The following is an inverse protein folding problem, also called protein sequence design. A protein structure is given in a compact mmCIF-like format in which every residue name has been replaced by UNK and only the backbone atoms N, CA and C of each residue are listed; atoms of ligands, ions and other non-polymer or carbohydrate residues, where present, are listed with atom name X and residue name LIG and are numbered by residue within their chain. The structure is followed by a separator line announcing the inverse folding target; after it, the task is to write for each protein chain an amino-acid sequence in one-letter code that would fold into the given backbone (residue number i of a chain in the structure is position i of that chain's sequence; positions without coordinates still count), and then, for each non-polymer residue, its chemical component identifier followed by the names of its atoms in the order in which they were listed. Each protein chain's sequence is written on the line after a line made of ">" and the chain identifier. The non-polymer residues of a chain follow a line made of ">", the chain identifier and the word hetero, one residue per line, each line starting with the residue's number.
data_IF_531248127383
#
_entry.id   IF_531248127383
#
_cell.length_a   1.000
_cell.length_b   1.000
_cell.length_c   1.000
_cell.angle_alpha   90.00
_cell.angle_beta   90.00
_cell.angle_gamma   90.00
#
_symmetry.space_group_name_H-M   'P 1'
#
loop_
_entity.id
_entity.type
_entity.pdbx_description
1 polymer ?
#
# COMPACT_ATOMS: atom_id res chain seq x y z
N UNK A 1 29.51 11.43 16.99
CA UNK A 1 28.70 12.31 16.57
C UNK A 1 27.22 11.88 15.99
N UNK A 2 26.13 11.82 16.57
CA UNK A 2 24.73 11.75 16.33
C UNK A 2 24.14 12.15 15.08
N UNK A 3 24.17 11.53 14.30
CA UNK A 3 23.17 12.14 12.71
C UNK A 3 21.58 12.04 12.82
N UNK A 4 21.42 12.60 13.34
CA UNK A 4 19.77 13.61 13.27
C UNK A 4 19.01 12.89 12.07
N UNK A 5 17.89 12.18 12.00
CA UNK A 5 17.25 11.70 11.03
C UNK A 5 16.82 13.33 10.89
N UNK A 6 17.03 13.83 9.19
CA UNK A 6 16.53 15.07 8.41
C UNK A 6 14.93 14.83 8.10
N UNK A 7 14.29 15.55 9.29
CA UNK A 7 12.90 15.43 8.85
C UNK A 7 12.38 16.45 7.22
N UNK A 8 12.77 15.16 6.17
CA UNK A 8 11.98 15.68 4.92
C UNK A 8 10.59 15.42 4.83
N UNK A 9 9.86 16.35 4.81
CA UNK A 9 8.56 16.47 4.57
C UNK A 9 8.91 15.90 3.00
N UNK A 10 8.84 14.61 2.78
CA UNK A 10 8.31 13.94 1.55
C UNK A 10 6.92 14.36 1.41
N UNK A 11 7.21 14.80 -0.19
CA UNK A 11 5.66 14.90 -1.14
C UNK A 11 5.08 13.66 -1.27
N UNK A 12 4.17 12.91 -0.22
CA UNK A 12 3.69 11.95 -0.59
C UNK A 12 3.08 11.92 -1.91
N UNK A 13 3.26 12.58 -3.18
CA UNK A 13 2.35 12.60 -3.90
C UNK A 13 3.65 11.97 -5.56
N UNK A 14 4.89 12.10 -4.61
CA UNK A 14 5.98 11.87 -5.57
C UNK A 14 7.17 10.28 -4.83
N UNK A 15 6.29 10.06 -3.76
CA UNK A 15 7.46 8.58 -3.30
C UNK A 15 6.70 7.30 -3.97
N UNK A 16 7.67 6.50 -4.08
CA UNK A 16 6.80 5.01 -4.49
C UNK A 16 5.59 4.48 -3.37
N UNK A 17 4.36 3.92 -3.89
CA UNK A 17 4.05 3.03 -3.56
C UNK A 17 4.29 1.46 -3.02
N UNK A 18 4.46 1.84 -1.56
CA UNK A 18 4.92 0.35 -0.99
C UNK A 18 3.30 -0.45 -0.96
N UNK A 19 3.56 -1.47 -1.55
CA UNK A 19 2.44 -2.32 -1.58
C UNK A 19 3.53 -3.92 -1.18
N UNK A 20 2.05 -4.74 -0.26
CA UNK A 20 2.12 -5.68 0.21
C UNK A 20 1.53 -7.32 -0.55
N UNK A 21 2.21 -8.58 -0.47
CA UNK A 21 1.40 -9.24 -0.76
C UNK A 21 1.40 -10.13 0.73
N UNK A 22 -0.18 -10.53 1.27
CA UNK A 22 -0.67 -11.46 1.81
C UNK A 22 -1.16 -12.49 2.03
N UNK A 23 -1.28 -13.24 2.82
CA UNK A 23 -2.06 -14.82 2.48
C UNK A 23 -1.44 -15.69 3.60
N UNK A 24 -1.96 -17.10 3.24
CA UNK A 24 -1.08 -18.32 3.88
C UNK A 24 0.07 -18.88 3.24
N UNK A 25 1.07 -19.78 4.33
CA UNK A 25 1.93 -20.31 3.59
C UNK A 25 1.48 -20.84 3.07
N UNK A 26 2.05 -21.29 1.77
CA UNK A 26 2.04 -21.99 0.21
C UNK A 26 0.96 -20.97 -0.94
N UNK A 27 0.35 -19.90 -0.13
CA UNK A 27 -0.50 -19.30 -1.46
C UNK A 27 0.15 -18.74 -2.71
N UNK A 28 1.42 -18.88 -2.47
CA UNK A 28 2.19 -18.17 -4.02
C UNK A 28 2.95 -16.84 -3.71
N UNK A 29 2.98 -15.99 -2.77
CA UNK A 29 3.84 -14.85 -2.64
C UNK A 29 5.34 -14.54 -3.40
N UNK A 30 5.62 -15.29 -2.77
CA UNK A 30 7.26 -15.61 -3.28
C UNK A 30 7.01 -15.92 -4.87
N UNK A 31 6.20 -16.67 -5.02
CA UNK A 31 6.60 -17.16 -6.88
C UNK A 31 5.69 -15.62 -7.32
N UNK A 32 5.08 -15.08 -7.18
CA UNK A 32 4.16 -13.92 -7.71
C UNK A 32 5.35 -13.04 -7.61
N UNK A 33 6.36 -12.31 -6.64
CA UNK A 33 7.28 -11.57 -6.23
C UNK A 33 8.38 -12.31 -7.25
N UNK A 34 9.05 -13.20 -7.33
CA UNK A 34 9.93 -13.84 -8.34
C UNK A 34 9.58 -13.34 -10.22
N UNK A 35 8.01 -13.53 -10.23
CA UNK A 35 7.69 -13.53 -11.54
C UNK A 35 7.58 -11.82 -12.03
N UNK A 36 7.23 -11.08 -10.99
CA UNK A 36 7.92 -9.50 -10.84
C UNK A 36 8.92 -8.70 -11.13
N UNK A 37 9.93 -9.53 -10.71
CA UNK A 37 11.58 -9.39 -10.42
C UNK A 37 12.13 -10.01 -11.89
N UNK A 38 11.48 -10.94 -12.41
CA UNK A 38 11.90 -11.62 -13.68
C UNK A 38 11.47 -11.00 -15.35
N UNK A 39 10.14 -10.17 -15.10
CA UNK A 39 8.97 -9.69 -15.65
C UNK A 39 9.18 -7.95 -15.76
N UNK A 40 9.89 -7.62 -14.98
CA UNK A 40 9.72 -6.08 -15.07
C UNK A 40 10.61 -5.20 -14.07
N UNK A 41 11.54 -4.12 -14.73
CA UNK A 41 12.06 -2.99 -13.77
C UNK A 41 11.54 -2.02 -13.44
N UNK A 42 10.01 -1.83 -13.53
CA UNK A 42 9.35 -0.66 -13.04
C UNK A 42 8.82 -0.73 -11.56
N UNK A 43 8.87 -2.15 -11.24
CA UNK A 43 8.35 -2.80 -9.78
C UNK A 43 9.32 -3.68 -9.17
N UNK A 44 9.77 -3.27 -8.21
CA UNK A 44 10.82 -3.96 -6.65
C UNK A 44 10.41 -5.03 -6.19
N UNK A 45 10.44 -6.33 -6.62
CA UNK A 45 10.28 -6.90 -5.12
C UNK A 45 11.06 -6.67 -4.07
N UNK A 46 10.55 -6.92 -2.40
CA UNK A 46 11.42 -6.80 -1.42
C UNK A 46 11.20 -7.83 -0.33
N UNK A 47 11.93 -9.04 -0.11
CA UNK A 47 11.46 -10.02 0.33
C UNK A 47 11.54 -10.22 2.09
N UNK A 48 10.95 -10.73 2.70
CA UNK A 48 10.82 -10.46 4.53
C UNK A 48 12.49 -11.24 4.23
N UNK A 49 13.02 -12.11 4.13
CA UNK A 49 14.02 -12.91 4.02
C UNK A 49 15.22 -12.29 4.81
N UNK A 50 16.39 -12.43 5.68
CA UNK A 50 17.85 -11.46 6.02
C UNK A 50 18.35 -12.75 6.99
N UNK A 51 19.11 -13.14 6.47
CA UNK A 51 20.17 -13.80 7.23
C UNK A 51 20.86 -13.44 8.50
N UNK A 52 20.78 -11.98 8.26
CA UNK A 52 21.79 -11.18 9.38
C UNK A 52 20.63 -11.14 10.73
N UNK A 53 19.70 -10.92 10.68
CA UNK A 53 18.61 -10.72 11.90
C UNK A 53 18.69 -12.12 12.20
N UNK A 54 18.49 -13.06 11.28
CA UNK A 54 18.48 -14.63 12.06
C UNK A 54 19.35 -15.08 12.84
N UNK A 55 21.10 -14.28 12.76
CA UNK A 55 22.11 -14.81 12.90
C UNK A 55 22.29 -13.94 14.65
N UNK A 56 21.31 -12.33 14.41
CA UNK A 56 21.61 -11.63 15.68
C UNK A 56 20.53 -12.48 16.58
N UNK A 57 19.19 -12.97 16.31
CA UNK A 57 18.33 -13.76 17.07
C UNK A 57 18.75 -14.82 17.73
N UNK A 58 19.61 -15.76 17.33
CA UNK A 58 19.85 -17.05 17.56
C UNK A 58 21.38 -16.52 18.68
N UNK A 59 21.88 -15.35 18.16
CA UNK A 59 22.88 -15.41 19.55
C UNK A 59 22.58 -15.24 20.90
N UNK A 60 21.31 -14.45 21.43
CA UNK A 60 20.47 -14.34 22.35
C UNK A 60 19.83 -15.56 22.22
N UNK A 61 19.62 -16.49 23.15
CA UNK A 61 18.48 -17.50 23.56
C UNK A 61 17.26 -17.49 24.01
N UNK A 62 16.38 -16.44 23.72
CA UNK A 62 15.18 -16.28 23.85
C UNK A 62 14.33 -16.97 23.73
N UNK A 63 13.35 -16.97 24.85
CA UNK A 63 12.21 -17.93 25.08
C UNK A 63 11.13 -16.95 24.52
N UNK A 64 10.51 -17.05 23.16
CA UNK A 64 9.28 -16.44 23.00
C UNK A 64 8.28 -16.49 23.73
N UNK A 65 8.04 -17.65 24.52
CA UNK A 65 7.21 -17.74 25.68
C UNK A 65 7.07 -16.95 26.91
N UNK A 66 8.21 -16.22 26.74
CA UNK A 66 8.68 -15.18 28.29
C UNK A 66 8.21 -14.19 27.20
N UNK A 67 7.15 -13.79 28.08
CA UNK A 67 6.93 -11.84 27.76
C UNK A 67 8.25 -11.26 28.06
N UNK A 68 8.80 -11.06 28.82
CA UNK A 68 9.93 -10.17 28.32
C UNK A 68 10.53 -10.44 27.17
N UNK A 69 11.31 -11.64 27.07
CA UNK A 69 11.72 -11.89 25.67
C UNK A 69 11.23 -11.90 24.53
N UNK A 70 10.00 -11.88 24.58
CA UNK A 70 9.45 -11.63 23.41
C UNK A 70 9.29 -10.30 22.61
N UNK A 71 8.87 -9.00 24.25
CA UNK A 71 8.97 -7.90 23.83
C UNK A 71 10.41 -7.20 22.88
N UNK A 72 11.60 -7.70 23.32
CA UNK A 72 12.79 -7.70 22.59
C UNK A 72 12.86 -8.06 21.42
N UNK A 73 12.37 -9.60 21.37
CA UNK A 73 12.10 -10.03 19.84
C UNK A 73 11.61 -9.48 19.06
N UNK A 74 10.14 -8.72 19.48
CA UNK A 74 9.55 -8.20 18.77
C UNK A 74 10.05 -6.50 18.77
N UNK A 75 10.75 -5.81 19.23
CA UNK A 75 11.23 -4.53 18.84
C UNK A 75 12.55 -4.94 17.59
N UNK A 76 13.22 -6.02 17.69
CA UNK A 76 14.18 -6.52 16.85
C UNK A 76 13.47 -6.23 15.19
N UNK A 77 12.72 -7.26 15.31
CA UNK A 77 11.28 -7.27 13.73
C UNK A 77 11.01 -5.80 13.58
N UNK A 78 10.30 -5.18 14.49
CA UNK A 78 9.62 -3.80 14.49
C UNK A 78 10.91 -2.31 13.69
N UNK A 79 12.41 -2.22 14.69
CA UNK A 79 13.14 -1.49 13.83
C UNK A 79 13.73 -2.01 12.31
N UNK A 80 13.70 -3.39 12.07
CA UNK A 80 14.13 -3.77 10.63
C UNK A 80 13.13 -3.18 9.82
N UNK A 81 11.93 -3.59 10.28
CA UNK A 81 10.62 -3.61 8.57
C UNK A 81 10.27 -2.00 8.67
N UNK A 82 11.05 -1.38 9.91
CA UNK A 82 10.64 0.43 9.48
C UNK A 82 12.17 0.60 8.57
N UNK A 83 13.46 0.06 8.83
CA UNK A 83 14.41 0.51 8.19
C UNK A 83 14.05 -0.23 6.40
N UNK A 84 13.45 -1.02 6.22
CA UNK A 84 13.10 -1.82 5.05
C UNK A 84 12.09 -1.05 4.29
N UNK A 85 10.83 -0.14 5.37
CA UNK A 85 10.22 0.47 4.62
C UNK A 85 10.61 1.98 4.32
N UNK A 86 11.83 2.55 5.34
CA UNK A 86 12.53 4.07 4.60
C UNK A 86 12.88 3.20 3.23
N UNK A 87 13.98 2.80 3.36
CA UNK A 87 14.84 1.91 2.36
C UNK A 87 13.66 2.22 0.86
N UNK A 88 12.29 1.63 1.14
CA UNK A 88 12.18 1.51 -0.20
C UNK A 88 11.07 2.91 -0.61
N UNK A 89 11.12 3.74 0.13
CA UNK A 89 10.64 4.98 0.11
C UNK A 89 11.20 6.04 -0.60
N UNK A 90 12.35 5.61 -0.47
CA UNK A 90 13.57 6.57 -1.30
C UNK A 90 13.89 6.35 -2.48
N UNK A 91 13.05 4.99 -3.19
CA UNK A 91 13.30 4.06 -4.60
C UNK A 91 13.02 5.17 -5.56
N UNK A 92 13.24 6.00 -5.97
CA UNK A 92 12.51 6.86 -7.51
C UNK A 92 11.83 6.03 -8.33
N UNK A 93 10.73 6.40 -8.30
CA UNK A 93 10.01 6.18 -9.74
C UNK A 93 9.09 4.68 -9.62
N UNK A 94 9.33 3.51 -8.83
CA UNK A 94 9.20 2.46 -8.95
C UNK A 94 8.09 2.25 -8.06
N UNK A 95 7.02 1.68 -8.00
CA UNK A 95 6.50 1.00 -6.67
C UNK A 95 7.43 -0.69 -5.81
N UNK A 96 6.96 -0.51 -5.03
CA UNK A 96 7.84 -1.49 -4.11
C UNK A 96 6.50 -2.80 -3.69
N UNK A 97 6.74 -3.82 -4.11
CA UNK A 97 6.00 -4.87 -3.15
C UNK A 97 6.71 -5.74 -2.45
N UNK A 98 5.86 -5.55 -1.31
CA UNK A 98 6.65 -6.47 -0.38
C UNK A 98 6.21 -7.94 0.18
N UNK A 99 7.22 -8.96 0.15
CA UNK A 99 6.59 -10.32 0.82
C UNK A 99 6.45 -10.04 2.79
N UNK A 100 5.26 -9.86 2.41
CA UNK A 100 4.59 -9.23 3.92
C UNK A 100 5.50 -7.55 4.15
N UNK A 101 4.77 -6.80 4.95
CA UNK A 101 4.97 -5.50 5.43
C UNK A 101 5.02 -5.69 6.74
N UNK A 102 4.64 -4.24 7.24
CA UNK A 102 4.58 -4.21 8.68
C UNK A 102 3.52 -4.54 9.15
N UNK A 103 2.35 -4.84 8.69
CA UNK A 103 1.15 -4.87 8.86
C UNK A 103 0.60 -6.54 9.44
N UNK A 104 1.98 -7.53 8.90
CA UNK A 104 2.09 -9.06 9.08
C UNK A 104 3.23 -8.51 10.95
N UNK A 105 4.26 -7.82 10.84
CA UNK A 105 4.58 -7.61 12.05
C UNK A 105 3.89 -7.25 13.24
N UNK A 106 2.84 -6.12 13.31
CA UNK A 106 1.86 -5.72 13.63
C UNK A 106 0.76 -6.90 14.12
N UNK A 107 0.80 -7.46 13.40
CA UNK A 107 -0.27 -8.92 13.50
C UNK A 107 0.21 -9.81 14.52
N UNK A 108 2.01 -10.38 14.34
CA UNK A 108 2.18 -11.27 14.71
C UNK A 108 2.56 -10.82 16.11
N UNK A 109 2.64 -9.42 16.69
CA UNK A 109 3.52 -8.98 17.86
C UNK A 109 2.20 -9.02 18.52
N UNK A 110 0.71 -8.58 18.04
CA UNK A 110 -0.50 -8.70 19.21
C UNK A 110 -1.04 -9.83 18.97
N UNK A 111 -0.90 -10.46 18.30
CA UNK A 111 -2.35 -11.91 17.98
C UNK A 111 -1.37 -13.58 18.14
N UNK A 112 -0.06 -13.31 17.98
CA UNK A 112 0.98 -14.92 18.23
C UNK A 112 0.75 -14.90 19.41
N UNK A 113 0.86 -14.08 20.91
CA UNK A 113 0.73 -14.68 22.02
C UNK A 113 -0.67 -15.13 22.55
N UNK A 114 -1.87 -14.83 22.01
CA UNK A 114 -2.89 -15.56 21.63
C UNK A 114 -3.28 -16.96 21.48
N UNK A 115 -2.09 -17.02 20.26
CA UNK A 115 -2.02 -18.54 19.96
C UNK A 115 -1.31 -19.51 20.71
N UNK A 116 -0.66 -19.22 21.95
CA UNK A 116 0.00 -19.71 22.80
C UNK A 116 -0.13 -19.98 24.39
N UNK A 117 -1.80 -19.48 24.21
CA UNK A 117 -2.69 -19.30 25.61
C UNK A 117 -2.37 -18.53 26.39
N UNK A 118 -1.58 -17.03 25.70
CA UNK A 118 -1.30 -16.04 26.85
C UNK A 118 -1.95 -14.78 26.11
N UNK A 119 -2.77 -13.88 27.36
CA UNK A 119 -2.98 -13.09 27.23
C UNK A 119 -2.14 -11.45 27.53
N UNK A 120 -1.24 -11.51 27.36
CA UNK A 120 -0.28 -10.26 27.34
C UNK A 120 -0.67 -9.21 26.74
N UNK A 121 -0.72 -7.78 27.50
CA UNK A 121 -0.75 -6.31 26.32
C UNK A 121 0.64 -5.82 26.38
N UNK A 122 1.16 -6.50 25.03
CA UNK A 122 1.87 -6.00 24.35
C UNK A 122 1.72 -4.61 24.32
N UNK A 123 1.07 -4.80 23.83
CA UNK A 123 0.71 -2.38 23.36
C UNK A 123 1.18 -1.92 24.49
N UNK A 124 1.22 -2.08 25.88
CA UNK A 124 1.22 -1.37 26.61
C UNK A 124 3.43 -1.39 26.46
N UNK A 125 3.64 -2.32 26.03
CA UNK A 125 5.02 -2.39 26.37
C UNK A 125 5.93 -1.96 24.80
N UNK A 126 5.02 -1.80 23.42
CA UNK A 126 5.55 -1.59 22.41
C UNK A 126 4.48 0.07 21.91
N UNK A 127 4.17 0.63 22.36
CA UNK A 127 3.05 1.35 22.33
C UNK A 127 3.89 2.52 21.19
N UNK A 128 5.29 2.92 21.42
CA UNK A 128 5.82 3.43 20.87
C UNK A 128 6.37 3.14 19.33
N UNK A 129 7.20 1.65 19.84
CA UNK A 129 7.83 1.34 18.48
C UNK A 129 6.37 0.67 17.51
N UNK A 130 5.24 0.34 17.85
CA UNK A 130 4.16 -0.13 16.88
C UNK A 130 3.19 1.29 16.90
N UNK A 131 3.38 2.85 17.21
CA UNK A 131 3.26 3.53 16.80
C UNK A 131 4.10 4.10 15.45
N UNK A 132 5.26 4.26 15.18
CA UNK A 132 6.43 4.06 14.49
C UNK A 132 6.00 3.02 13.33
N UNK A 133 5.68 1.51 13.84
CA UNK A 133 5.28 0.80 12.99
C UNK A 133 4.16 1.22 11.48
N UNK A 134 3.05 1.53 12.48
CA UNK A 134 1.92 1.91 11.79
C UNK A 134 2.38 2.73 10.95
N UNK A 135 2.90 3.86 11.03
CA UNK A 135 3.41 4.70 9.89
C UNK A 135 4.18 4.16 8.37
N UNK A 136 4.66 2.52 8.60
CA UNK A 136 4.99 1.87 7.67
C UNK A 136 4.16 1.17 6.96
N UNK A 137 2.50 0.96 7.49
CA UNK A 137 1.89 0.20 6.61
C UNK A 137 2.18 0.44 4.68
N UNK A 138 1.59 -0.84 4.41
CA UNK A 138 1.57 -0.42 2.86
C UNK A 138 0.35 0.48 2.59
N UNK A 139 0.79 0.85 1.20
CA UNK A 139 -0.13 1.95 0.87
C UNK A 139 -1.86 1.03 0.39
N UNK A 140 -1.61 -0.26 0.16
CA UNK A 140 -2.45 -1.06 -0.26
C UNK A 140 -2.07 -2.70 -0.07
N UNK A 141 -2.81 -3.42 0.13
CA UNK A 141 -2.68 -4.78 0.90
C UNK A 141 -3.26 -6.13 -0.28
N UNK A 142 -2.61 -6.87 -0.99
CA UNK A 142 -3.48 -8.12 -1.63
C UNK A 142 -2.85 -9.15 -1.63
N UNK A 143 -4.29 -9.51 -0.47
CA UNK A 143 -4.44 -10.87 0.14
C UNK A 143 -5.03 -12.19 -0.66
N UNK A 144 -3.61 -12.89 -0.89
CA UNK A 144 -4.17 -13.87 -1.93
C UNK A 144 -4.70 -15.38 -0.85
N UNK A 145 -6.00 -15.31 -1.68
CA UNK A 145 -6.34 -16.15 -0.55
C UNK A 145 -7.11 -17.62 -1.53
N UNK A 146 -6.48 -18.77 -1.13
CA UNK A 146 -6.04 -19.80 -1.21
C UNK A 146 -6.75 -21.29 -0.45
N UNK A 147 -7.62 -21.77 -1.14
CA UNK A 147 -7.94 -23.40 -0.43
C UNK A 147 -7.28 -23.79 0.18
N UNK A 148 -7.79 -24.38 1.34
CA UNK A 148 -6.65 -25.53 2.29
C UNK A 148 -6.29 -26.92 1.10
N UNK A 149 -7.07 -26.86 0.19
CA UNK A 149 -6.45 -27.99 -0.66
C UNK A 149 -5.09 -27.73 -1.45
N UNK A 150 -5.42 -26.24 -2.02
CA UNK A 150 -4.80 -25.36 -2.41
C UNK A 150 -3.19 -25.47 -1.98
N UNK A 151 -3.32 -24.82 -0.78
CA UNK A 151 -2.36 -24.53 0.09
C UNK A 151 -1.55 -26.21 0.30
N UNK A 152 -2.40 -26.84 0.81
CA UNK A 152 -1.65 -28.51 1.00
C UNK A 152 -1.04 -28.88 0.00
N UNK A 153 -1.94 -29.11 -1.24
CA UNK A 153 -1.10 -29.60 -2.80
C UNK A 153 0.44 -28.46 -2.91
N UNK A 154 0.37 -27.11 -3.25
CA UNK A 154 1.37 -26.69 -3.05
C UNK A 154 3.04 -26.85 -1.98
N UNK A 155 2.42 -27.03 -0.73
CA UNK A 155 3.25 -27.10 0.49
C UNK A 155 3.97 -28.49 -0.10
N UNK A 156 3.14 -29.50 -0.33
CA UNK A 156 3.59 -30.97 -0.45
C UNK A 156 4.52 -30.73 -2.49
N UNK A 157 4.37 -30.21 -3.29
CA UNK A 157 4.99 -29.93 -4.29
C UNK A 157 5.87 -28.93 -4.20
N UNK A 158 6.47 -28.80 -2.57
CA UNK A 158 7.79 -27.52 -2.76
C UNK A 158 9.12 -28.34 -2.14
N UNK A 159 9.44 -29.45 -2.63
CA UNK A 159 10.68 -29.83 -2.26
C UNK A 159 11.74 -29.14 -1.37
N UNK A 160 11.88 -27.85 -1.24
CA UNK A 160 12.94 -26.80 -0.49
C UNK A 160 12.72 -26.27 0.58
N UNK A 161 11.04 -25.97 1.02
CA UNK A 161 11.03 -25.47 1.89
C UNK A 161 10.16 -26.87 3.18
N UNK A 162 10.70 -26.82 4.49
CA UNK A 162 10.41 -27.87 4.56
C UNK A 162 9.05 -27.62 5.60
N UNK A 163 8.54 -26.45 5.59
CA UNK A 163 7.03 -26.17 5.68
C UNK A 163 6.52 -26.12 7.50
N UNK A 164 7.48 -26.27 8.38
CA UNK A 164 6.93 -27.51 9.69
C UNK A 164 5.75 -26.61 10.30
N UNK A 165 5.60 -25.57 10.03
CA UNK A 165 5.00 -24.33 10.84
C UNK A 165 3.74 -24.33 10.64
N UNK A 166 3.52 -24.92 9.09
CA UNK A 166 1.95 -25.05 8.39
C UNK A 166 0.91 -25.03 9.10
N UNK A 167 0.76 -26.65 9.76
CA UNK A 167 -0.12 -27.06 10.19
C UNK A 167 -0.88 -26.05 11.87
N UNK A 168 0.25 -25.27 12.06
CA UNK A 168 0.24 -24.29 13.24
C UNK A 168 -0.16 -23.21 12.79
N UNK A 169 0.44 -22.84 12.16
CA UNK A 169 -0.32 -21.48 10.76
C UNK A 169 -1.70 -21.52 10.35
N UNK A 170 -1.73 -22.72 10.14
CA UNK A 170 -2.97 -22.68 9.35
C UNK A 170 -3.99 -23.23 10.17
N UNK A 171 -4.25 -23.31 11.44
CA UNK A 171 -5.11 -23.96 12.47
C UNK A 171 -5.45 -22.77 13.45
N UNK A 172 -4.15 -22.29 13.37
CA UNK A 172 -4.06 -20.97 14.49
C UNK A 172 -3.81 -19.57 14.43
N UNK A 173 -3.44 -19.51 13.34
CA UNK A 173 -2.66 -17.91 12.80
C UNK A 173 -3.47 -17.69 11.60
N UNK A 174 -3.91 -18.42 11.18
CA UNK A 174 -4.88 -17.80 9.58
C UNK A 174 -6.18 -17.30 10.10
N UNK A 175 -7.14 -18.26 10.94
CA UNK A 175 -8.44 -17.50 11.42
C UNK A 175 -8.19 -16.05 11.76
N UNK A 176 -7.03 -15.54 12.77
CA UNK A 176 -6.72 -14.47 13.32
C UNK A 176 -6.67 -13.73 12.66
N UNK A 177 -5.91 -13.76 11.36
CA UNK A 177 -5.54 -13.10 10.46
C UNK A 177 -6.41 -12.48 9.42
N UNK A 178 -6.87 -13.79 8.77
CA UNK A 178 -8.30 -13.37 8.30
C UNK A 178 -9.00 -12.08 8.75
N UNK A 179 -9.57 -12.52 9.78
CA UNK A 179 -10.36 -11.42 10.43
C UNK A 179 -10.45 -10.51 10.61
N UNK A 180 -8.90 -10.17 11.17
CA UNK A 180 -7.83 -9.13 11.62
C UNK A 180 -7.83 -8.71 10.05
N UNK A 181 -7.66 -8.92 8.95
CA UNK A 181 -7.35 -8.15 7.64
C UNK A 181 -8.90 -7.57 7.46
N UNK A 182 -9.95 -8.54 7.48
CA UNK A 182 -11.22 -7.57 7.11
C UNK A 182 -11.82 -6.41 8.18
N UNK A 183 -10.55 -6.17 8.87
CA UNK A 183 -11.07 -4.73 9.58
C UNK A 183 -10.04 -3.55 8.84
N UNK A 184 -9.18 -3.98 8.21
CA UNK A 184 -8.28 -2.82 7.14
C UNK A 184 -9.16 -2.56 6.23
N UNK A 185 -8.95 -1.01 5.78
CA UNK A 185 -9.71 -0.42 4.73
C UNK A 185 -8.84 -0.54 3.39
N UNK A 186 -7.31 -1.13 3.41
CA UNK A 186 -6.80 -0.89 2.22
C UNK A 186 -6.39 -2.33 1.69
N UNK A 187 -6.89 -3.36 2.13
CA UNK A 187 -7.07 -4.84 1.51
C UNK A 187 -7.76 -4.98 0.16
N UNK A 188 -7.24 -5.69 -0.60
CA UNK A 188 -7.87 -6.42 -1.58
C UNK A 188 -7.56 -7.52 -1.73
N UNK A 189 -8.55 -8.58 -2.24
CA UNK A 189 -8.77 -10.04 -2.03
C UNK A 189 -8.40 -10.38 -3.93
N UNK A 190 -7.63 -11.70 -3.84
CA UNK A 190 -7.54 -12.60 -4.84
C UNK A 190 -7.50 -14.15 -4.55
N UNK A 191 -8.55 -14.65 -5.81
CA UNK A 191 -8.64 -16.54 -5.37
C UNK A 191 -7.81 -16.69 -6.56
N UNK A 192 -6.62 -17.76 -5.95
CA UNK A 192 -5.64 -17.93 -6.35
C UNK A 192 -5.77 -19.51 -6.96
N UNK A 193 -6.89 -20.20 -6.19
CA UNK A 193 -6.67 -21.67 -6.59
C UNK A 193 -6.66 -22.06 -7.98
N UNK A 194 -7.11 -21.44 -9.22
CA UNK A 194 -6.99 -22.19 -9.87
C UNK A 194 -6.23 -21.29 -11.53
N UNK A 195 -5.19 -20.24 -10.55
CA UNK A 195 -4.11 -19.46 -11.49
C UNK A 195 -2.78 -20.71 -11.53
N UNK A 196 -2.64 -20.75 -12.94
CA UNK A 196 -0.89 -21.10 -13.03
C UNK A 196 -0.49 -20.10 -12.69
N UNK A 197 1.14 -20.74 -12.16
CA UNK A 197 2.16 -19.78 -11.64
C UNK A 197 2.11 -18.21 -12.97
N UNK A 198 2.20 -18.31 -13.99
CA UNK A 198 2.53 -17.13 -14.92
C UNK A 198 1.52 -16.04 -14.38
N UNK A 199 0.01 -16.77 -14.59
CA UNK A 199 -1.27 -15.78 -14.63
C UNK A 199 -0.79 -15.53 -13.34
N UNK A 200 -0.79 -15.92 -11.79
CA UNK A 200 -0.96 -15.47 -10.95
C UNK A 200 -0.13 -14.25 -10.89
N UNK A 201 1.44 -14.26 -11.58
CA UNK A 201 2.15 -13.38 -11.92
C UNK A 201 1.72 -12.28 -12.53
N UNK A 202 1.19 -12.40 -13.34
CA UNK A 202 0.28 -11.28 -14.42
C UNK A 202 -0.94 -10.38 -13.58
N UNK A 203 -1.75 -11.41 -12.65
CA UNK A 203 -2.36 -10.90 -12.03
C UNK A 203 -2.10 -9.61 -10.51
N UNK A 204 -0.84 -10.31 -10.26
CA UNK A 204 -0.43 -9.61 -8.88
C UNK A 204 0.15 -7.92 -10.07
N UNK A 205 0.75 -8.47 -10.85
CA UNK A 205 1.53 -6.92 -11.58
C UNK A 205 0.76 -6.50 -12.54
N UNK A 206 -0.66 -6.92 -12.43
CA UNK A 206 -1.69 -5.88 -13.09
C UNK A 206 -2.50 -5.09 -11.97
N UNK A 207 -2.27 -5.27 -10.87
CA UNK A 207 -2.35 -5.07 -9.35
C UNK A 207 -1.76 -4.29 -8.77
N UNK A 208 -0.41 -4.43 -8.92
CA UNK A 208 0.29 -3.32 -8.80
C UNK A 208 0.22 -1.77 -9.72
N UNK A 209 0.60 -2.21 -11.30
CA UNK A 209 0.20 -1.35 -12.15
C UNK A 209 -1.13 -0.68 -11.88
N UNK A 210 -2.16 -0.87 -11.40
CA UNK A 210 -3.20 -0.25 -11.21
C UNK A 210 -3.29 0.63 -10.15
N UNK A 211 -2.13 0.65 -8.72
CA UNK A 211 -2.12 1.15 -7.80
C UNK A 211 -1.59 2.68 -8.30
N UNK A 212 -0.60 2.69 -9.22
CA UNK A 212 0.06 3.61 -9.85
C UNK A 212 -0.93 4.14 -10.49
N UNK A 213 -2.25 4.32 -11.06
CA UNK A 213 -3.05 4.48 -12.24
C UNK A 213 -4.05 5.22 -11.46
N UNK A 214 -4.28 4.50 -10.02
CA UNK A 214 -5.00 5.02 -9.15
C UNK A 214 -4.93 6.64 -8.47
N UNK A 215 -4.06 7.10 -9.12
CA UNK A 215 -2.97 8.27 -8.50
C UNK A 215 -3.31 9.53 -9.79
N UNK A 216 -3.88 9.08 -10.63
CA UNK A 216 -4.01 9.89 -12.18
C UNK A 216 -5.58 9.77 -12.30
N UNK A 217 -6.52 9.02 -12.49
CA UNK A 217 -7.91 9.88 -13.34
C UNK A 217 -8.08 11.18 -13.31
N UNK A 218 -7.25 12.37 -13.22
CA UNK A 218 -7.96 13.61 -13.23
C UNK A 218 -8.05 14.10 -14.41
N UNK A 219 -9.89 14.32 -14.86
CA UNK A 219 -10.07 14.36 -15.99
C UNK A 219 -10.40 15.91 -16.23
N UNK A 220 -10.00 16.92 -15.16
CA UNK A 220 -10.06 18.19 -15.45
C UNK A 220 -9.00 18.70 -13.90
N UNK A 221 -8.64 19.96 -14.49
CA UNK A 221 -7.62 20.80 -13.56
C UNK A 221 -8.54 21.24 -12.53
N UNK A 222 -9.45 21.47 -12.69
CA UNK A 222 -11.05 22.36 -11.30
C UNK A 222 -11.85 21.49 -11.11
N UNK A 223 -11.30 19.70 -10.87
CA UNK A 223 -12.32 19.36 -10.44
C UNK A 223 -13.67 18.53 -10.82
N UNK A 224 -14.06 19.03 -11.88
CA UNK A 224 -15.00 18.77 -12.88
C UNK A 224 -14.48 17.47 -13.37
N UNK A 225 -15.50 16.54 -13.66
CA UNK A 225 -15.63 15.00 -14.03
C UNK A 225 -16.04 15.08 -15.72
N UNK A 226 -15.09 15.50 -16.50
CA UNK A 226 -15.14 15.46 -18.16
C UNK A 226 -15.87 14.06 -18.37
N UNK A 227 -16.28 12.88 -18.18
CA UNK A 227 -16.68 12.13 -18.81
C UNK A 227 -17.95 12.00 -18.40
N UNK A 228 -18.28 12.76 -17.47
CA UNK A 228 -19.84 12.61 -17.36
C UNK A 228 -20.40 14.05 -17.35
N UNK A 229 -19.18 14.74 -18.33
CA UNK A 229 -19.92 16.34 -18.56
C UNK A 229 -20.69 16.25 -19.79
N UNK A 230 -21.67 17.12 -19.84
CA UNK A 230 -22.80 16.78 -21.26
C UNK A 230 -22.02 17.35 -22.47
N UNK A 231 -21.64 18.66 -21.77
CA UNK A 231 -20.73 19.35 -23.16
C UNK A 231 -19.76 18.88 -23.84
N UNK A 232 -18.83 17.66 -23.16
CA UNK A 232 -17.45 17.24 -24.12
C UNK A 232 -17.86 16.21 -25.44
N UNK A 233 -19.03 15.88 -25.03
CA UNK A 233 -20.17 15.21 -26.88
C UNK A 233 -20.55 16.69 -27.65
N UNK A 234 -21.54 17.56 -27.39
CA UNK A 234 -22.04 18.62 -27.81
C UNK A 234 -21.33 19.67 -28.21
N UNK A 235 -20.37 20.30 -27.96
CA UNK A 235 -19.08 20.67 -28.38
C UNK A 235 -17.87 20.31 -28.84
N UNK A 236 -17.75 18.73 -29.03
CA UNK A 236 -16.50 18.05 -29.25
C UNK A 236 -15.60 18.04 -28.76
N UNK A 237 -15.66 18.86 -27.32
CA UNK A 237 -14.59 18.79 -26.58
C UNK A 237 -13.49 17.30 -26.14
N UNK A 238 -12.48 17.48 -25.84
CA UNK A 238 -11.40 16.69 -25.80
C UNK A 238 -10.99 16.49 -24.43
N UNK A 239 -11.81 17.17 -23.28
CA UNK A 239 -11.46 17.88 -21.38
C UNK A 239 -10.18 18.58 -21.67
N UNK A 240 -10.18 19.01 -20.76
CA UNK A 240 -9.62 19.97 -20.07
C UNK A 240 -8.10 19.54 -20.14
N UNK A 241 -7.79 18.42 -20.23
CA UNK A 241 -6.36 18.25 -20.30
C UNK A 241 -5.64 17.62 -21.53
N UNK A 242 -6.68 17.46 -22.02
CA UNK A 242 -5.91 17.47 -24.02
C UNK A 242 -6.53 18.50 -25.18
N UNK A 243 -6.27 19.82 -24.08
CA UNK A 243 -7.08 21.01 -25.09
C UNK A 243 -6.10 22.18 -24.45
N UNK A 244 -5.84 23.17 -25.33
CA UNK A 244 -5.05 24.68 -24.77
C UNK A 244 -6.17 25.03 -24.32
N UNK A 245 -7.36 25.68 -24.85
CA UNK A 245 -8.30 26.31 -24.22
C UNK A 245 -9.71 25.44 -24.55
N UNK A 246 -10.59 25.84 -23.51
CA UNK A 246 -11.96 25.45 -23.57
C UNK A 246 -12.55 26.03 -24.41
N UNK A 247 -13.54 25.53 -25.00
CA UNK A 247 -14.82 26.47 -25.73
C UNK A 247 -15.12 27.74 -25.79
N UNK A 248 -14.82 28.05 -24.38
CA UNK A 248 -15.74 29.17 -23.57
C UNK A 248 -14.39 30.35 -23.44
N UNK A 249 -13.19 29.98 -23.93
CA UNK A 249 -12.03 30.89 -23.46
C UNK A 249 -11.10 30.52 -22.94
N UNK A 250 -10.24 31.31 -22.44
CA UNK A 250 -9.42 31.03 -21.59
C UNK A 250 -9.12 30.75 -19.86
N UNK A 251 -9.35 29.28 -19.04
CA UNK A 251 -9.55 29.56 -18.06
C UNK A 251 -8.30 29.64 -17.22
N UNK A 252 -8.72 29.95 -15.98
CA UNK A 252 -7.91 31.02 -15.16
C UNK A 252 -7.41 29.81 -14.03
N UNK A 253 -8.09 28.83 -14.03
CA UNK A 253 -7.60 27.73 -13.17
C UNK A 253 -6.93 26.67 -13.54
N UNK A 254 -7.05 26.53 -15.43
CA UNK A 254 -6.22 25.79 -15.77
C UNK A 254 -4.98 26.69 -15.87
N UNK A 255 -5.06 27.27 -16.70
CA UNK A 255 -3.41 28.52 -16.77
C UNK A 255 -2.77 28.45 -15.35
N UNK A 256 -3.89 28.42 -14.26
CA UNK A 256 -2.86 28.56 -12.86
C UNK A 256 -2.12 26.83 -12.53
N UNK A 257 -3.14 25.72 -12.78
CA UNK A 257 -2.27 24.51 -12.31
C UNK A 257 -1.13 24.67 -13.48
N UNK A 258 -1.04 24.89 -14.66
CA UNK A 258 -0.04 24.56 -15.73
C UNK A 258 0.97 25.39 -15.13
N UNK A 259 0.62 26.63 -14.87
CA UNK A 259 2.11 27.43 -14.30
C UNK A 259 3.07 26.70 -13.01
N UNK A 260 2.14 26.18 -12.27
CA UNK A 260 2.32 25.35 -10.90
C UNK A 260 2.89 24.07 -11.80
N UNK A 261 2.58 23.75 -12.34
CA UNK A 261 2.98 22.18 -12.94
C UNK A 261 2.11 21.36 -11.92
N UNK A 262 0.79 21.57 -11.77
CA UNK A 262 -0.12 20.71 -10.79
C UNK A 262 -1.11 20.08 -11.60
N UNK A 263 -1.29 19.08 -11.30
CA UNK A 263 -2.33 18.29 -12.57
C UNK A 263 -3.60 18.70 -12.00
N UNK A 264 -4.34 18.83 -11.33
CA UNK A 264 -5.64 19.83 -10.47
C UNK A 264 -5.00 20.65 -9.40
N UNK A 265 -6.31 21.32 -9.35
CA UNK A 265 -6.49 22.03 -7.88
C UNK A 265 -5.83 21.06 -6.38
N UNK A 266 -6.57 20.01 -6.82
CA UNK A 266 -6.04 19.37 -4.86
C UNK A 266 -4.77 19.04 -4.72
N UNK A 267 -3.92 19.23 -5.95
CA UNK A 267 -2.07 18.54 -5.45
C UNK A 267 -1.83 20.46 -4.86
N UNK A 268 -2.46 21.32 -4.92
CA UNK A 268 -1.92 22.60 -4.64
C UNK A 268 -2.36 22.92 -3.23
N UNK A 269 -1.27 23.37 -2.42
CA UNK A 269 -0.98 23.20 -0.64
C UNK A 269 -2.32 24.45 -0.12
N UNK A 270 -2.87 25.28 -1.19
CA UNK A 270 -3.94 26.38 -0.76
C UNK A 270 -5.30 26.18 -0.77
N UNK A 271 -5.59 24.72 -1.48
CA UNK A 271 -7.21 24.10 -1.63
C UNK A 271 -7.55 24.03 -0.30
N UNK A 272 -9.38 24.76 -0.48
CA UNK A 272 -9.73 25.33 -1.49
C UNK A 272 -8.85 27.29 -1.62
N UNK A 273 -8.09 27.20 -2.47
CA UNK A 273 -7.89 28.88 -2.53
C UNK A 273 -9.10 29.32 -3.44
N UNK A 274 -9.23 30.80 -3.37
CA UNK A 274 -10.18 31.87 -3.63
C UNK A 274 -10.78 31.58 -4.70
N UNK A 275 -9.63 31.34 -5.55
CA UNK A 275 -9.75 31.74 -7.33
C UNK A 275 -10.97 30.10 -7.51
N UNK A 276 -10.44 28.55 -7.11
CA UNK A 276 -11.44 27.68 -6.52
C UNK A 276 -12.74 27.76 -6.25
N UNK A 277 -13.24 28.57 -5.10
CA UNK A 277 -13.82 28.70 -4.73
C UNK A 277 -14.95 29.44 -5.38
N UNK A 278 -14.60 30.41 -5.96
CA UNK A 278 -15.38 31.51 -6.47
C UNK A 278 -15.54 30.91 -8.11
N UNK A 279 -14.97 29.98 -8.63
CA UNK A 279 -14.99 28.96 -9.52
C UNK A 279 -16.62 28.15 -9.45
N UNK A 280 -16.46 27.42 -8.10
CA UNK A 280 -17.12 26.56 -7.47
C UNK A 280 -18.00 26.44 -7.04
N UNK A 281 -19.08 27.79 -6.83
CA UNK A 281 -19.74 28.88 -6.25
C UNK A 281 -20.06 29.58 -7.06
N UNK A 282 -20.02 29.91 -8.20
CA UNK A 282 -20.60 30.50 -9.29
C UNK A 282 -21.79 30.64 -9.29
N UNK A 283 -22.77 31.66 -9.72
CA UNK A 283 -24.20 31.36 -9.65
C UNK A 283 -25.06 30.79 -10.74
N UNK A 284 -24.55 30.81 -11.77
CA UNK A 284 -24.92 30.42 -13.00
C UNK A 284 -24.24 29.00 -13.16
N UNK A 285 -22.73 28.67 -12.52
CA UNK A 285 -22.25 27.66 -13.43
C UNK A 285 -21.32 27.17 -12.69
N UNK A 286 -21.38 27.36 -11.60
CA UNK A 286 -21.35 26.81 -10.17
C UNK A 286 -21.81 25.36 -9.90
N UNK A 287 -21.16 24.43 -8.68
CA UNK A 287 -21.82 23.54 -8.81
C UNK A 287 -21.86 23.04 -7.51
N UNK A 288 -22.21 24.46 -6.67
CA UNK A 288 -22.35 24.33 -5.01
C UNK A 288 -20.62 23.46 -4.54
N UNK A 289 -19.76 23.48 -4.92
CA UNK A 289 -18.39 23.29 -4.79
C UNK A 289 -18.36 21.61 -4.07
N UNK A 290 -19.06 20.72 -5.30
CA UNK A 290 -18.70 19.72 -5.52
C UNK A 290 -17.42 19.19 -6.14
N UNK A 291 -16.88 20.31 -7.34
CA UNK A 291 -15.66 20.04 -7.98
C UNK A 291 -13.88 20.65 -7.14
N UNK A 292 -14.92 20.84 -6.07
CA UNK A 292 -13.56 21.00 -4.78
C UNK A 292 -13.48 19.72 -3.97
N UNK A 293 -14.46 19.30 -3.99
CA UNK A 293 -14.35 17.67 -2.98
C UNK A 293 -13.92 16.65 -3.88
N UNK A 294 -14.05 17.12 -5.73
CA UNK A 294 -13.65 15.80 -6.54
C UNK A 294 -12.27 16.05 -6.55
N UNK A 295 -11.45 17.23 -6.36
CA UNK A 295 -10.14 17.95 -6.28
C UNK A 295 -9.72 17.00 -5.39
N UNK A 296 -10.29 17.31 -4.20
CA UNK A 296 -9.58 16.84 -2.81
C UNK A 296 -9.73 14.41 -3.07
N UNK A 297 -10.85 14.52 -3.45
CA UNK A 297 -10.74 12.87 -3.70
C UNK A 297 -9.91 12.36 -4.55
N UNK A 298 -9.41 13.00 -5.65
CA UNK A 298 -8.34 12.78 -6.59
C UNK A 298 -7.09 12.62 -6.18
N UNK A 299 -7.01 13.30 -5.01
CA UNK A 299 -5.71 13.33 -4.25
C UNK A 299 -5.67 13.20 -2.79
N UNK A 300 -6.55 12.23 -2.88
CA UNK A 300 -6.33 11.73 -1.61
C UNK A 300 -6.29 12.82 0.28
N UNK A 301 -6.88 13.58 -0.16
CA UNK A 301 -6.79 14.70 0.74
C UNK A 301 -8.29 14.38 1.46
#
# INVERSE_FOLDING_TARGET
>A
MSVQPKNTNLDNSKRPKVLSLQGCMASGKTTALKFIESNTDDVIASFEWDDEMTNVLNQHNYDKSVLKDYIEVQKIWIDKEIRRYIKATEMKGNSVVFDFGAEEIEFHTLYWPRTIGQAWDVEKYLHKELGELRKCFPDKILFLKASEEKLRSNKLSDSVRQRRYFEYYFNKIMPLKEEWMKGLNNVDYLEVDNLPQEQLGNEVLNWVRRQKEQIHMVESRCGIVCSECTFKEKKGCKGCVNIDNPFWGNCIIKTCCESKSLNNCGECSEIPCDNLKRFSYDEEQGDKGKRIEQCKSWCNR
#
